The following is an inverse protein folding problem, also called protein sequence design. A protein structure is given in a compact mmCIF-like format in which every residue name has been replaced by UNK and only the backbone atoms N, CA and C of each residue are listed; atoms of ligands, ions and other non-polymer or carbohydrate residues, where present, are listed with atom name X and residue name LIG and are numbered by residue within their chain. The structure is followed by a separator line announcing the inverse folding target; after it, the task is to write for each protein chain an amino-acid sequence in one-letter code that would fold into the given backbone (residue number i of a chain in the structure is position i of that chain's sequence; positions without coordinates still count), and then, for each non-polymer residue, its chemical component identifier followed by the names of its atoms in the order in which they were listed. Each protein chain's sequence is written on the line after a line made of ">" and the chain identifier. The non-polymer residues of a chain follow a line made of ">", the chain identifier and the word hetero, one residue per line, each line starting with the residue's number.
data_IF_724305401658
#
_entry.id   IF_724305401658
#
_cell.length_a   1.000
_cell.length_b   1.000
_cell.length_c   1.000
_cell.angle_alpha   90.00
_cell.angle_beta   90.00
_cell.angle_gamma   90.00
#
_symmetry.space_group_name_H-M   'P 1'
#
loop_
_entity.id
_entity.type
_entity.pdbx_description
1 polymer ?
#
# COMPACT_ATOMS: atom_id res chain seq x y z
N UNK A 1 -10.49 38.86 5.10
CA UNK A 1 -8.71 38.64 5.63
C UNK A 1 -8.56 37.29 4.42
N UNK A 2 -9.47 36.31 4.50
CA UNK A 2 -9.23 35.34 3.77
C UNK A 2 -9.36 35.27 2.21
N UNK A 3 -11.02 36.37 2.36
CA UNK A 3 -11.07 36.55 0.46
C UNK A 3 -10.06 37.87 0.08
N UNK A 4 -9.33 38.49 0.99
CA UNK A 4 -8.28 39.78 0.05
C UNK A 4 -6.72 38.75 0.05
N UNK A 5 -6.51 38.01 0.87
CA UNK A 5 -5.36 37.01 0.82
C UNK A 5 -5.20 36.74 -0.57
N UNK A 6 -6.46 36.05 -1.24
CA UNK A 6 -6.90 35.45 -2.47
C UNK A 6 -6.82 36.28 -3.87
N UNK A 7 -7.44 36.92 -3.72
CA UNK A 7 -7.42 37.84 -4.41
C UNK A 7 -6.32 38.77 -5.04
N UNK A 8 -5.01 38.67 -3.99
CA UNK A 8 -3.84 39.57 -4.13
C UNK A 8 -3.07 38.29 -4.67
N UNK A 9 -3.17 37.18 -4.46
CA UNK A 9 -2.53 36.35 -4.85
C UNK A 9 -2.70 35.97 -6.49
N UNK A 10 -4.46 35.87 -6.81
CA UNK A 10 -4.86 36.11 -8.44
C UNK A 10 -4.08 37.50 -8.91
N UNK A 11 -4.10 38.26 -8.34
CA UNK A 11 -3.91 39.45 -9.21
C UNK A 11 -1.97 39.27 -9.54
N UNK A 12 -1.57 38.81 -8.67
CA UNK A 12 0.17 38.36 -8.78
C UNK A 12 0.24 37.22 -9.94
N UNK A 13 -0.48 36.42 -10.39
CA UNK A 13 0.15 35.66 -11.32
C UNK A 13 -1.00 36.07 -12.78
N UNK A 14 -1.56 37.33 -12.74
CA UNK A 14 -2.30 37.75 -13.92
C UNK A 14 -3.38 37.34 -14.65
N UNK A 15 -4.07 36.15 -13.47
CA UNK A 15 -4.92 35.51 -14.12
C UNK A 15 -6.71 36.17 -13.59
N UNK A 16 -8.15 35.57 -14.24
CA UNK A 16 -9.10 36.03 -13.77
C UNK A 16 -10.03 34.67 -13.29
N UNK A 17 -9.55 33.57 -13.63
CA UNK A 17 -9.59 32.52 -12.94
C UNK A 17 -9.09 31.53 -11.92
N UNK A 18 -9.20 30.82 -10.71
CA UNK A 18 -8.40 30.11 -9.90
C UNK A 18 -8.31 28.83 -10.31
N UNK A 19 -7.10 28.73 -10.14
CA UNK A 19 -6.47 27.21 -10.74
C UNK A 19 -7.02 26.61 -9.48
N UNK A 20 -7.66 24.92 -10.02
CA UNK A 20 -8.24 24.08 -8.93
C UNK A 20 -7.63 23.13 -9.46
N UNK A 21 -6.40 22.78 -8.14
CA UNK A 21 -5.80 21.95 -7.76
C UNK A 21 -6.12 20.44 -7.55
N UNK A 22 -7.19 19.64 -7.80
CA UNK A 22 -7.24 18.73 -7.56
C UNK A 22 -6.43 17.75 -6.53
N UNK A 23 -5.83 17.29 -5.77
CA UNK A 23 -5.03 16.22 -5.24
C UNK A 23 -6.01 14.59 -5.29
N UNK A 24 -5.16 13.90 -6.06
CA UNK A 24 -5.39 12.65 -6.08
C UNK A 24 -5.59 11.91 -5.09
N UNK A 25 -5.82 12.24 -3.96
CA UNK A 25 -6.33 11.41 -2.38
C UNK A 25 -7.68 10.74 -2.86
N UNK A 26 -7.43 9.64 -3.44
CA UNK A 26 -9.04 8.91 -3.38
C UNK A 26 -9.23 9.17 -2.20
N UNK A 27 -10.90 9.79 -2.43
CA UNK A 27 -11.59 10.50 -1.76
C UNK A 27 -12.50 9.18 -1.42
N UNK A 28 -12.62 8.15 -0.37
CA UNK A 28 -13.05 7.44 0.21
C UNK A 28 -14.25 7.48 0.59
N UNK A 29 -14.64 7.27 -1.27
CA UNK A 29 -16.23 7.38 -1.42
C UNK A 29 -17.19 6.77 -0.38
N UNK A 30 -16.60 5.54 0.07
CA UNK A 30 -17.57 4.39 1.09
C UNK A 30 -17.34 5.64 2.61
N UNK A 31 -16.75 6.62 2.58
CA UNK A 31 -17.71 7.11 3.83
C UNK A 31 -18.25 8.64 3.42
N UNK A 32 -18.19 9.04 2.14
CA UNK A 32 -19.30 9.70 1.70
C UNK A 32 -20.73 9.01 1.60
N UNK A 33 -20.29 7.52 1.68
CA UNK A 33 -22.16 7.08 1.22
C UNK A 33 -22.66 6.60 3.11
N UNK A 34 -21.69 6.53 4.10
CA UNK A 34 -22.22 6.78 5.00
C UNK A 34 -23.67 7.94 5.79
N UNK A 35 -23.19 8.85 4.06
CA UNK A 35 -23.89 10.07 4.35
C UNK A 35 -25.20 9.38 2.87
N UNK A 36 -26.12 8.91 3.13
CA UNK A 36 -27.75 8.74 2.41
C UNK A 36 -28.14 10.30 2.35
N UNK A 37 -27.77 10.72 0.83
CA UNK A 37 -28.02 11.93 0.76
C UNK A 37 -30.11 11.26 0.09
N UNK A 38 -31.16 11.63 0.91
CA UNK A 38 -32.54 11.66 0.46
C UNK A 38 -32.46 12.70 0.78
N UNK A 39 -33.00 13.17 -0.17
CA UNK A 39 -33.48 15.27 -0.84
C UNK A 39 -33.16 15.86 -1.62
N UNK A 40 -33.87 16.79 -2.19
CA UNK A 40 -33.17 17.59 -3.09
C UNK A 40 -32.10 18.69 -2.92
N UNK A 41 -31.82 19.47 -3.56
CA UNK A 41 -29.90 19.83 -3.68
C UNK A 41 -30.28 20.64 -2.66
N UNK A 42 -31.04 21.33 -1.96
CA UNK A 42 -31.23 22.47 -1.37
C UNK A 42 -31.79 21.72 0.10
N UNK A 43 -32.23 20.40 0.23
CA UNK A 43 -31.71 20.10 1.85
C UNK A 43 -30.82 19.18 1.81
N UNK A 44 -29.97 18.76 0.92
CA UNK A 44 -28.96 18.89 1.37
C UNK A 44 -28.13 20.03 2.14
N UNK A 45 -27.57 21.18 0.82
CA UNK A 45 -27.17 22.16 1.33
C UNK A 45 -27.46 22.79 3.05
N UNK A 46 -28.62 22.47 3.02
CA UNK A 46 -29.30 22.66 4.52
C UNK A 46 -28.57 21.55 5.36
N UNK A 47 -28.56 20.00 5.53
CA UNK A 47 -28.16 19.50 6.44
C UNK A 47 -26.58 19.69 6.05
N UNK A 48 -25.69 19.71 5.17
CA UNK A 48 -24.71 19.90 5.33
C UNK A 48 -23.92 21.63 6.00
N UNK A 49 -24.88 22.47 6.27
CA UNK A 49 -24.41 23.40 7.02
C UNK A 49 -25.05 23.39 8.56
N UNK A 50 -25.58 22.46 9.10
CA UNK A 50 -25.59 21.82 10.02
C UNK A 50 -24.85 20.64 10.64
N UNK A 51 -24.44 20.01 9.77
CA UNK A 51 -23.38 19.01 10.01
C UNK A 51 -21.60 19.79 10.83
N UNK A 52 -21.75 19.11 11.62
CA UNK A 52 -19.76 19.19 12.00
C UNK A 52 -18.69 18.73 11.04
N UNK A 53 -18.18 19.54 10.51
CA UNK A 53 -17.25 19.32 9.13
C UNK A 53 -16.30 17.49 10.11
N UNK A 54 -15.98 17.15 9.34
CA UNK A 54 -15.24 16.05 9.76
C UNK A 54 -13.72 16.28 10.45
N UNK A 55 -13.36 17.66 9.75
CA UNK A 55 -12.15 18.17 10.67
C UNK A 55 -12.48 18.98 12.02
N UNK A 56 -13.76 19.27 11.90
CA UNK A 56 -14.35 19.82 13.81
C UNK A 56 -14.07 19.20 14.81
N UNK A 57 -13.87 17.82 14.60
CA UNK A 57 -13.72 16.72 15.74
C UNK A 57 -12.34 17.19 16.04
N UNK A 58 -11.69 16.74 17.77
CA UNK A 58 -10.81 16.90 17.94
C UNK A 58 -10.16 15.23 17.28
N UNK A 59 -8.81 15.59 16.59
CA UNK A 59 -8.19 14.42 16.15
C UNK A 59 -7.76 14.24 17.43
N UNK A 60 -7.68 12.13 17.08
CA UNK A 60 -6.92 11.53 17.94
C UNK A 60 -5.93 10.94 17.33
N UNK A 61 -5.30 10.53 18.30
CA UNK A 61 -3.68 10.57 17.83
C UNK A 61 -3.56 8.82 18.93
N UNK A 62 -2.73 7.65 18.44
CA UNK A 62 -2.54 6.79 19.17
C UNK A 62 -1.57 6.75 20.18
N UNK A 63 -2.27 5.93 21.04
CA UNK A 63 -1.39 6.59 23.04
C UNK A 63 0.15 6.56 22.46
N UNK A 64 -0.16 5.36 21.61
CA UNK A 64 1.97 5.31 21.77
C UNK A 64 3.17 6.85 21.45
N UNK A 65 2.03 7.43 20.90
CA UNK A 65 2.87 8.76 19.80
C UNK A 65 1.90 9.94 20.63
N UNK A 66 1.03 9.85 21.38
CA UNK A 66 1.22 10.71 22.42
C UNK A 66 1.96 10.36 23.76
N UNK A 67 2.31 9.46 24.17
CA UNK A 67 3.49 9.11 25.28
C UNK A 67 4.95 9.47 24.30
N UNK A 68 5.04 9.21 23.21
CA UNK A 68 6.37 9.45 22.69
C UNK A 68 6.35 11.28 22.80
N UNK A 69 5.23 12.04 22.13
CA UNK A 69 5.51 13.52 22.54
C UNK A 69 5.30 13.71 23.45
N UNK A 70 4.79 13.35 24.86
CA UNK A 70 5.16 13.91 25.90
C UNK A 70 6.48 13.80 26.46
N UNK A 71 7.30 12.62 26.23
CA UNK A 71 8.46 12.75 26.99
C UNK A 71 9.21 12.97 26.05
N UNK A 72 9.01 13.67 24.53
CA UNK A 72 9.79 14.62 23.89
C UNK A 72 9.69 15.93 24.48
N UNK A 73 8.48 16.62 25.05
CA UNK A 73 8.16 17.34 25.36
C UNK A 73 8.85 17.99 26.67
N UNK A 74 9.07 17.15 27.69
CA UNK A 74 9.27 16.96 29.10
C UNK A 74 10.79 16.59 29.19
N UNK A 75 11.76 16.25 27.77
CA UNK A 75 13.26 15.51 28.62
C UNK A 75 13.91 16.66 27.44
N UNK A 76 15.20 16.57 27.90
CA UNK A 76 15.88 17.12 27.34
C UNK A 76 16.63 16.38 25.72
N UNK A 77 16.83 17.19 24.69
CA UNK A 77 17.20 16.15 23.59
C UNK A 77 18.51 15.18 24.03
N UNK A 78 19.34 15.90 25.36
CA UNK A 78 20.75 14.73 25.41
C UNK A 78 20.29 13.37 25.78
N UNK A 79 18.78 13.83 26.79
CA UNK A 79 18.05 12.41 27.53
C UNK A 79 17.29 11.53 26.78
N UNK A 80 16.69 12.18 25.66
CA UNK A 80 16.17 11.74 24.90
C UNK A 80 17.05 10.63 23.72
N UNK A 81 17.87 11.23 23.19
CA UNK A 81 19.30 10.46 22.24
C UNK A 81 20.21 9.62 23.28
N UNK A 82 20.29 9.84 24.36
CA UNK A 82 21.29 8.92 25.39
C UNK A 82 20.08 7.17 25.23
N UNK A 83 18.35 7.74 25.94
CA UNK A 83 17.63 6.51 25.46
C UNK A 83 17.60 6.61 24.34
N UNK A 84 17.44 6.67 23.15
CA UNK A 84 17.52 6.09 22.15
C UNK A 84 18.88 5.57 21.58
N UNK A 85 20.20 6.08 21.67
CA UNK A 85 21.23 5.03 22.21
C UNK A 85 21.21 3.67 22.98
N UNK A 86 21.01 3.88 23.81
CA UNK A 86 20.81 2.78 24.67
C UNK A 86 20.33 1.78 24.05
N UNK A 87 19.09 2.17 23.90
CA UNK A 87 17.60 0.96 23.16
C UNK A 87 18.31 0.78 21.96
N UNK A 88 18.53 1.32 21.25
CA UNK A 88 19.37 0.99 19.79
C UNK A 88 20.22 0.14 20.25
N UNK A 89 21.34 0.50 20.88
CA UNK A 89 22.57 -0.93 21.76
C UNK A 89 22.09 -2.48 21.40
N UNK A 90 20.89 -1.74 22.89
CA UNK A 90 20.28 -2.98 23.19
C UNK A 90 19.65 -4.32 22.46
N UNK A 91 18.83 -3.35 21.53
CA UNK A 91 18.17 -4.11 19.94
C UNK A 91 19.29 -5.23 19.35
N UNK A 92 20.39 -4.01 19.20
CA UNK A 92 21.70 -4.63 18.52
C UNK A 92 22.23 -6.23 19.11
N UNK A 93 22.69 -5.63 20.44
CA UNK A 93 22.75 -7.12 21.18
C UNK A 93 21.84 -8.25 21.30
N UNK A 94 20.65 -7.70 21.36
CA UNK A 94 19.76 -9.02 21.43
C UNK A 94 19.54 -9.48 19.37
N UNK A 95 19.68 -8.60 18.66
CA UNK A 95 19.59 -9.32 17.12
C UNK A 95 21.18 -10.09 17.08
N UNK A 96 22.04 -9.92 17.78
CA UNK A 96 23.22 -10.57 17.40
C UNK A 96 23.46 -11.92 18.79
N UNK A 97 22.50 -11.88 19.61
CA UNK A 97 22.16 -13.25 20.75
C UNK A 97 21.09 -14.03 19.65
N UNK A 98 20.10 -13.68 18.57
CA UNK A 98 19.16 -14.26 17.80
C UNK A 98 20.17 -14.60 16.71
N UNK A 99 20.92 -14.07 16.59
CA UNK A 99 22.27 -14.76 15.02
C UNK A 99 22.01 -16.65 15.00
N UNK A 100 21.95 -17.45 15.74
CA UNK A 100 22.20 -18.38 15.50
C UNK A 100 20.54 -19.31 15.06
N UNK A 101 19.58 -18.79 16.21
CA UNK A 101 18.12 -18.81 15.45
C UNK A 101 17.80 -18.57 14.48
N UNK A 102 18.21 -17.29 13.91
CA UNK A 102 17.89 -16.61 12.89
C UNK A 102 18.65 -17.56 11.34
N UNK A 103 19.97 -17.83 12.03
CA UNK A 103 20.62 -18.75 11.04
C UNK A 103 19.68 -20.22 10.90
N UNK A 104 19.14 -20.95 11.82
CA UNK A 104 18.10 -22.13 12.14
C UNK A 104 16.78 -21.55 11.02
N UNK A 105 16.63 -20.62 11.51
CA UNK A 105 15.29 -20.10 10.67
C UNK A 105 15.77 -20.37 9.07
N UNK A 106 16.67 -19.19 8.61
CA UNK A 106 17.49 -19.13 7.34
C UNK A 106 17.10 -20.50 6.88
N UNK A 107 17.72 -21.49 7.27
CA UNK A 107 18.26 -22.90 6.97
C UNK A 107 17.35 -23.19 6.37
N UNK A 108 15.85 -23.32 7.05
CA UNK A 108 14.55 -23.88 7.08
C UNK A 108 13.45 -23.50 5.35
N UNK A 109 14.17 -21.96 5.14
CA UNK A 109 13.64 -21.02 4.01
C UNK A 109 13.64 -21.95 2.58
N UNK A 110 12.49 -22.12 2.02
CA UNK A 110 13.01 -22.02 0.58
C UNK A 110 14.06 -21.70 0.04
N UNK A 111 14.77 -22.09 -1.05
CA UNK A 111 15.55 -21.16 -1.60
C UNK A 111 14.95 -19.76 -2.42
N UNK A 112 14.05 -19.50 -2.67
CA UNK A 112 13.56 -18.25 -3.64
C UNK A 112 13.19 -17.68 -2.42
N UNK A 113 12.76 -17.67 -1.50
CA UNK A 113 12.32 -16.76 0.06
C UNK A 113 13.96 -16.75 0.80
N UNK A 114 14.34 -17.56 1.08
CA UNK A 114 15.93 -17.22 1.46
C UNK A 114 17.14 -16.07 0.66
N UNK A 115 16.75 -16.56 -0.65
CA UNK A 115 17.36 -15.24 -1.32
C UNK A 115 16.96 -13.42 -1.47
N UNK A 116 15.39 -13.67 -1.19
CA UNK A 116 14.72 -12.17 -0.89
C UNK A 116 14.93 -11.82 0.62
N UNK A 117 14.53 -12.58 1.37
CA UNK A 117 14.22 -12.01 3.09
C UNK A 117 15.30 -12.98 3.90
N UNK A 118 16.20 -14.22 3.20
CA UNK A 118 17.06 -14.49 4.34
C UNK A 118 17.92 -14.43 5.41
N UNK A 119 18.21 -12.03 4.79
CA UNK A 119 18.83 -11.60 5.70
C UNK A 119 18.61 -11.48 6.76
N UNK A 120 17.34 -11.43 7.04
CA UNK A 120 16.21 -10.70 7.84
C UNK A 120 16.47 -11.34 9.00
N UNK A 121 16.94 -10.03 10.28
CA UNK A 121 16.24 -11.38 11.54
C UNK A 121 15.26 -11.55 11.52
N UNK A 122 14.38 -12.66 11.56
CA UNK A 122 12.94 -12.78 11.75
C UNK A 122 12.86 -13.24 13.23
N UNK A 123 13.35 -13.86 13.64
CA UNK A 123 13.44 -14.21 15.38
C UNK A 123 13.25 -13.06 15.94
N UNK A 124 13.96 -12.15 15.95
CA UNK A 124 13.95 -10.58 16.53
C UNK A 124 12.38 -9.74 15.84
N UNK A 125 12.29 -10.34 15.04
CA UNK A 125 11.12 -9.55 14.31
C UNK A 125 10.22 -10.38 14.75
N UNK A 126 9.73 -11.35 15.46
CA UNK A 126 8.36 -12.19 16.36
C UNK A 126 8.77 -11.39 18.04
N UNK A 127 9.85 -10.96 18.17
CA UNK A 127 10.03 -10.81 19.66
C UNK A 127 9.50 -9.21 19.50
N UNK A 128 9.76 -8.11 18.23
CA UNK A 128 8.97 -7.04 18.26
C UNK A 128 7.45 -7.20 18.60
N UNK A 129 7.12 -8.55 17.41
CA UNK A 129 5.89 -8.17 17.27
C UNK A 129 5.13 -8.72 18.87
N UNK A 130 5.47 -9.63 19.73
CA UNK A 130 5.26 -9.89 20.89
C UNK A 130 5.61 -8.56 21.96
N UNK A 131 6.09 -8.06 22.03
CA UNK A 131 6.95 -6.68 22.86
C UNK A 131 5.69 -5.49 22.80
N UNK A 132 5.18 -5.48 21.13
CA UNK A 132 4.74 -4.63 21.08
C UNK A 132 3.01 -4.55 21.05
N UNK A 133 2.74 -6.04 21.33
CA UNK A 133 1.59 -6.80 21.09
C UNK A 133 0.78 -6.36 19.36
N UNK A 134 1.71 -6.40 18.37
CA UNK A 134 0.66 -6.04 17.10
C UNK A 134 0.41 -7.31 16.79
N UNK A 135 -0.92 -6.39 15.94
CA UNK A 135 -2.21 -7.75 15.04
C UNK A 135 -1.99 -8.43 14.84
N UNK A 136 -1.14 -8.80 13.77
CA UNK A 136 -0.21 -9.98 13.16
C UNK A 136 0.77 -10.42 14.17
N UNK A 137 0.49 -11.38 14.52
CA UNK A 137 1.11 -12.42 15.28
C UNK A 137 2.31 -12.94 14.09
N UNK A 138 1.58 -13.62 12.83
CA UNK A 138 2.24 -14.76 12.42
C UNK A 138 3.13 -13.90 10.82
N UNK A 139 2.95 -12.44 11.07
CA UNK A 139 3.79 -12.17 10.20
C UNK A 139 5.29 -12.19 10.02
N UNK A 140 6.36 -12.62 10.80
CA UNK A 140 7.52 -13.31 11.21
C UNK A 140 7.44 -14.82 10.24
N UNK A 141 6.73 -15.48 10.47
CA UNK A 141 6.48 -16.47 10.03
C UNK A 141 5.95 -17.04 8.52
N UNK A 142 5.42 -15.90 8.08
CA UNK A 142 4.72 -15.61 6.97
C UNK A 142 5.64 -15.30 5.98
N UNK A 143 6.81 -14.51 6.01
CA UNK A 143 8.05 -13.95 5.40
C UNK A 143 9.05 -15.15 5.55
N UNK A 144 8.99 -16.02 6.58
CA UNK A 144 9.66 -16.91 6.42
C UNK A 144 9.45 -17.89 5.41
N UNK A 145 7.85 -18.81 5.38
CA UNK A 145 7.90 -19.22 4.72
C UNK A 145 7.24 -18.61 2.71
N UNK A 146 7.31 -17.20 2.83
CA UNK A 146 6.62 -16.66 1.64
C UNK A 146 5.23 -16.60 1.81
N UNK A 147 4.74 -15.41 0.97
CA UNK A 147 2.97 -15.11 0.65
C UNK A 147 2.80 -15.59 -0.34
N UNK A 148 1.25 -16.34 0.12
CA UNK A 148 1.18 -16.35 -1.53
C UNK A 148 0.51 -15.18 -2.14
N UNK A 149 0.86 -15.77 -3.67
CA UNK A 149 0.49 -14.54 -4.93
C UNK A 149 -0.31 -14.74 -5.62
N UNK A 150 -1.17 -15.95 -5.56
CA UNK A 150 -2.36 -16.05 -6.17
C UNK A 150 -3.10 -17.60 -4.66
N UNK A 151 -4.47 -17.58 -5.09
CA UNK A 151 -5.23 -18.42 -4.16
C UNK A 151 -5.88 -17.57 -3.57
N UNK A 152 -6.35 -18.09 -2.28
CA UNK A 152 -7.13 -17.59 -1.16
C UNK A 152 -5.67 -16.78 0.17
N UNK A 153 -5.98 -15.15 -0.13
CA UNK A 153 -4.81 -14.90 1.24
C UNK A 153 -5.23 -14.66 2.30
N UNK A 154 -4.24 -14.51 3.48
CA UNK A 154 -4.59 -14.95 4.73
C UNK A 154 -5.28 -13.99 5.41
N UNK A 155 -6.00 -14.50 6.33
CA UNK A 155 -7.14 -13.11 6.94
C UNK A 155 -5.88 -12.67 7.93
N UNK A 156 -5.60 -11.05 7.91
CA UNK A 156 -4.70 -10.78 8.97
C UNK A 156 -5.55 -9.71 10.21
N UNK A 157 -6.44 -10.44 11.13
CA UNK A 157 -6.72 -9.81 12.11
C UNK A 157 -6.66 -8.20 12.60
N UNK A 158 -7.07 -7.11 12.74
CA UNK A 158 -6.84 -6.50 13.42
C UNK A 158 -5.77 -4.92 12.51
N UNK A 159 -5.25 -5.85 11.28
CA UNK A 159 -4.61 -5.14 10.70
C UNK A 159 -5.36 -4.47 9.56
N UNK A 160 -5.58 -5.53 8.25
CA UNK A 160 -6.28 -4.78 7.69
C UNK A 160 -7.90 -4.76 7.25
N UNK A 161 -8.69 -3.90 7.10
CA UNK A 161 -10.38 -3.80 7.19
C UNK A 161 -10.68 -4.87 6.46
N UNK A 162 -11.98 -5.60 6.87
CA UNK A 162 -12.39 -6.37 5.85
C UNK A 162 -12.84 -5.76 4.93
N UNK A 163 -13.47 -6.28 3.16
CA UNK A 163 -13.65 -5.47 2.16
C UNK A 163 -15.09 -5.39 2.60
N UNK A 164 -15.36 -4.07 2.44
CA UNK A 164 -17.12 -3.77 2.74
C UNK A 164 -18.04 -4.63 1.68
N UNK A 165 -18.90 -5.07 2.47
CA UNK A 165 -20.28 -5.76 1.73
C UNK A 165 -20.95 -4.96 0.95
N UNK A 166 -20.32 -4.16 0.25
CA UNK A 166 -21.07 -3.10 -0.73
C UNK A 166 -20.29 -2.83 -2.29
N UNK A 167 -21.69 -3.03 -3.35
CA UNK A 167 -21.33 -3.50 -4.31
C UNK A 167 -21.02 -2.03 -5.08
N UNK A 168 -20.06 -1.13 -5.98
CA UNK A 168 -20.42 -0.04 -6.28
C UNK A 168 -21.64 0.33 -6.98
N UNK A 169 -22.72 1.44 -6.64
CA UNK A 169 -23.55 1.96 -6.80
C UNK A 169 -23.80 2.12 -8.59
N UNK A 170 -22.56 2.24 -9.35
CA UNK A 170 -21.94 3.06 -10.69
C UNK A 170 -22.38 1.34 -11.39
N UNK A 171 -22.27 0.53 -10.76
CA UNK A 171 -22.21 -0.86 -11.75
C UNK A 171 -24.37 -1.00 -11.08
N UNK A 172 -24.95 -0.49 -10.39
CA UNK A 172 -26.32 -0.94 -10.05
C UNK A 172 -27.68 -0.10 -10.63
N UNK A 173 -26.85 0.75 -11.52
CA UNK A 173 -27.87 1.61 -12.66
C UNK A 173 -27.80 1.06 -14.26
N UNK A 174 -27.51 -0.05 -14.36
CA UNK A 174 -27.69 -0.88 -15.47
C UNK A 174 -28.83 -1.91 -15.01
N UNK A 175 -29.84 -1.51 -14.69
CA UNK A 175 -31.40 -2.47 -14.62
C UNK A 175 -31.21 -3.54 -14.36
N UNK A 176 -32.25 -3.84 -13.16
CA UNK A 176 -32.45 -4.54 -12.50
C UNK A 176 -32.94 -6.21 -12.83
N UNK A 177 -31.75 -6.51 -13.36
CA UNK A 177 -31.34 -7.84 -14.12
C UNK A 177 -30.65 -8.43 -14.11
N UNK A 178 -29.74 -8.42 -13.01
CA UNK A 178 -28.88 -9.26 -12.96
C UNK A 178 -29.01 -10.15 -11.43
N UNK A 179 -29.38 -11.32 -11.32
CA UNK A 179 -29.32 -12.29 -10.48
C UNK A 179 -27.26 -11.87 -9.80
N UNK A 180 -27.45 -11.71 -8.47
CA UNK A 180 -26.22 -11.78 -8.22
C UNK A 180 -25.31 -12.70 -8.71
N UNK A 181 -24.04 -12.11 -9.59
CA UNK A 181 -23.49 -12.70 -10.23
C UNK A 181 -22.30 -12.91 -9.35
N UNK A 182 -22.37 -14.19 -8.32
CA UNK A 182 -21.33 -14.93 -7.86
C UNK A 182 -20.29 -15.13 -8.61
N UNK A 183 -19.45 -14.08 -8.35
CA UNK A 183 -18.24 -14.48 -9.42
C UNK A 183 -17.84 -16.03 -9.72
N UNK A 184 -18.42 -16.56 -10.81
CA UNK A 184 -18.41 -17.63 -11.46
C UNK A 184 -17.26 -18.03 -11.00
N UNK A 185 -16.82 -18.93 -10.08
CA UNK A 185 -15.13 -19.43 -9.55
C UNK A 185 -15.02 -20.45 -11.05
N UNK A 186 -14.31 -19.27 -11.75
CA UNK A 186 -13.25 -20.14 -13.12
C UNK A 186 -12.94 -21.30 -12.96
N UNK A 187 -13.35 -22.32 -13.48
CA UNK A 187 -12.35 -23.56 -14.06
C UNK A 187 -10.54 -23.56 -13.80
N UNK A 188 -9.40 -24.19 -13.42
CA UNK A 188 -8.39 -24.00 -13.88
C UNK A 188 -8.57 -24.07 -15.55
N UNK A 189 -9.51 -24.67 -16.27
CA UNK A 189 -9.34 -24.72 -17.85
C UNK A 189 -9.75 -23.44 -18.22
N UNK A 190 -10.62 -23.01 -17.73
CA UNK A 190 -11.32 -21.39 -17.86
C UNK A 190 -10.49 -20.56 -18.06
N UNK A 191 -9.41 -20.46 -16.92
CA UNK A 191 -8.07 -19.33 -16.26
C UNK A 191 -7.35 -19.76 -17.27
N UNK A 192 -6.94 -20.69 -17.45
CA UNK A 192 -5.91 -21.26 -18.47
C UNK A 192 -6.24 -20.61 -19.90
N UNK A 193 -7.32 -20.79 -20.33
CA UNK A 193 -7.81 -20.11 -21.31
C UNK A 193 -7.80 -18.97 -21.86
N UNK A 194 -8.48 -17.69 -20.84
CA UNK A 194 -8.34 -16.69 -20.82
C UNK A 194 -7.15 -16.10 -20.91
N UNK A 195 -6.14 -16.92 -19.66
CA UNK A 195 -4.84 -16.31 -19.72
C UNK A 195 -3.66 -16.87 -21.29
N UNK A 196 -4.52 -17.59 -21.87
CA UNK A 196 -3.52 -18.30 -23.39
C UNK A 196 -4.07 -17.16 -24.19
N UNK A 197 -5.83 -16.51 -24.23
CA UNK A 197 -5.68 -15.61 -25.23
C UNK A 197 -5.54 -13.65 -24.77
N UNK A 198 -5.36 -13.80 -23.53
CA UNK A 198 -4.70 -12.56 -22.99
C UNK A 198 -3.06 -12.24 -23.28
N UNK A 199 -2.26 -13.43 -23.19
CA UNK A 199 -0.55 -13.84 -23.96
C UNK A 199 -1.06 -13.79 -25.45
N UNK A 200 -1.84 -14.19 -26.01
CA UNK A 200 -1.63 -13.85 -27.80
C UNK A 200 -1.89 -12.42 -27.73
N UNK A 201 -2.70 -11.56 -26.96
CA UNK A 201 -3.16 -10.22 -27.25
C UNK A 201 -1.78 -9.65 -27.02
N UNK A 202 -1.41 -9.44 -25.98
CA UNK A 202 0.07 -9.06 -25.51
C UNK A 202 1.19 -9.22 -26.61
N UNK A 203 1.66 -10.63 -26.99
CA UNK A 203 2.32 -10.79 -28.26
C UNK A 203 1.79 -10.09 -29.43
N UNK A 204 1.01 -9.89 -29.90
CA UNK A 204 0.02 -9.18 -30.86
C UNK A 204 -0.03 -7.74 -30.64
N UNK A 205 0.64 -7.31 -29.39
CA UNK A 205 1.01 -5.76 -29.21
C UNK A 205 2.46 -5.62 -29.44
N UNK A 206 3.37 -6.13 -29.44
CA UNK A 206 4.63 -6.09 -29.38
C UNK A 206 4.91 -5.86 -30.95
N UNK A 207 5.49 -4.42 -31.20
CA UNK A 207 5.81 -3.60 -32.28
C UNK A 207 7.33 -3.85 -32.56
N UNK A 208 7.92 -3.51 -33.67
CA UNK A 208 9.22 -4.04 -33.67
C UNK A 208 9.36 -2.54 -33.87
N UNK A 209 10.51 -1.68 -32.84
CA UNK A 209 10.67 -0.19 -32.91
C UNK A 209 10.01 0.47 -31.93
N UNK A 210 9.31 -0.23 -31.20
CA UNK A 210 8.57 0.19 -29.73
C UNK A 210 9.38 -0.67 -28.57
N UNK A 211 11.03 -0.69 -28.71
CA UNK A 211 11.57 -1.09 -27.45
C UNK A 211 12.00 0.27 -26.35
N UNK A 212 11.08 -0.05 -25.39
CA UNK A 212 11.32 0.86 -23.93
C UNK A 212 13.06 0.60 -22.97
N UNK A 213 13.85 1.05 -23.05
CA UNK A 213 14.77 0.91 -23.03
C UNK A 213 14.89 1.45 -21.93
N UNK A 214 13.89 2.03 -20.81
CA UNK A 214 13.88 2.68 -19.83
C UNK A 214 13.19 1.54 -18.92
N UNK A 215 12.51 0.63 -19.81
CA UNK A 215 12.18 -0.54 -18.91
C UNK A 215 12.54 -1.74 -18.95
N UNK A 216 13.44 -1.97 -19.96
CA UNK A 216 14.69 -2.79 -20.08
C UNK A 216 16.08 -2.66 -18.94
N UNK A 217 16.04 -1.94 -19.01
CA UNK A 217 17.61 -1.76 -17.90
C UNK A 217 16.84 -1.41 -16.95
N UNK A 218 15.79 -0.95 -16.19
CA UNK A 218 15.57 -0.81 -15.01
C UNK A 218 14.86 -2.41 -14.88
N UNK A 219 14.68 -3.74 -15.41
CA UNK A 219 14.55 -5.23 -15.48
C UNK A 219 15.84 -5.66 -15.26
N UNK A 220 16.82 -5.32 -15.91
CA UNK A 220 18.21 -5.87 -15.90
C UNK A 220 18.69 -5.50 -14.53
N UNK A 221 18.57 -4.20 -14.01
CA UNK A 221 19.08 -4.39 -12.24
C UNK A 221 18.65 -5.09 -11.20
N UNK A 222 17.04 -5.19 -11.62
CA UNK A 222 16.09 -5.70 -10.70
C UNK A 222 16.87 -7.42 -10.83
N UNK A 223 17.14 -8.17 -12.26
CA UNK A 223 17.90 -9.18 -12.33
C UNK A 223 18.97 -9.24 -11.56
N UNK A 224 19.84 -8.13 -11.82
CA UNK A 224 21.07 -8.04 -10.68
C UNK A 224 21.25 -7.88 -9.43
N UNK A 225 20.51 -7.53 -9.04
CA UNK A 225 20.15 -7.28 -7.58
C UNK A 225 19.11 -8.84 -6.94
N UNK A 226 19.00 -9.76 -7.86
CA UNK A 226 18.42 -10.75 -7.33
C UNK A 226 17.21 -10.99 -7.15
N UNK A 227 16.06 -9.69 -7.40
CA UNK A 227 14.73 -9.93 -7.31
C UNK A 227 13.87 -10.55 -8.42
N UNK A 228 14.67 -10.54 -9.84
CA UNK A 228 14.01 -11.57 -10.85
C UNK A 228 14.90 -12.28 -11.68
N UNK A 229 14.82 -13.52 -12.14
CA UNK A 229 15.40 -14.30 -13.04
C UNK A 229 15.68 -14.03 -14.50
N UNK A 230 16.30 -14.22 -15.37
CA UNK A 230 16.63 -13.91 -16.66
C UNK A 230 17.73 -13.37 -17.22
N UNK A 231 17.64 -12.54 -17.93
CA UNK A 231 16.48 -12.98 -19.29
C UNK A 231 16.83 -14.08 -19.99
N UNK A 232 15.40 -14.78 -19.79
CA UNK A 232 15.53 -15.81 -20.52
C UNK A 232 15.14 -16.13 -22.14
N UNK A 233 15.42 -16.99 -23.28
CA UNK A 233 15.03 -16.66 -23.99
C UNK A 233 13.65 -17.48 -24.31
N UNK A 234 12.76 -17.94 -25.11
CA UNK A 234 11.57 -18.30 -24.88
C UNK A 234 12.08 -19.63 -24.59
N UNK A 235 12.52 -20.41 -25.33
CA UNK A 235 12.45 -21.97 -25.20
C UNK A 235 13.47 -22.31 -23.83
N UNK A 236 14.09 -21.30 -23.01
CA UNK A 236 15.06 -21.29 -22.00
C UNK A 236 13.53 -21.37 -20.75
N UNK A 237 12.60 -20.36 -21.31
CA UNK A 237 11.22 -20.18 -20.26
C UNK A 237 10.21 -21.28 -20.57
N UNK A 238 10.37 -21.90 -21.40
CA UNK A 238 9.62 -22.93 -21.32
C UNK A 238 9.92 -24.17 -21.10
N UNK A 239 11.49 -24.66 -21.42
CA UNK A 239 12.12 -25.71 -20.42
C UNK A 239 12.13 -26.06 -19.05
N UNK A 240 11.90 -24.65 -18.43
CA UNK A 240 12.32 -23.94 -16.91
C UNK A 240 10.83 -23.95 -16.45
N UNK A 241 9.56 -23.40 -17.02
CA UNK A 241 8.74 -23.58 -16.51
C UNK A 241 7.39 -23.94 -16.79
N UNK A 242 7.55 -24.69 -18.20
CA UNK A 242 6.41 -25.40 -18.85
C UNK A 242 5.09 -24.07 -19.39
N UNK A 243 4.60 -24.37 -19.91
CA UNK A 243 3.24 -23.52 -20.01
C UNK A 243 2.85 -22.23 -19.02
N UNK A 244 3.85 -21.34 -19.04
CA UNK A 244 3.55 -20.00 -18.45
C UNK A 244 3.03 -18.63 -19.00
N UNK A 245 2.50 -17.92 -18.18
CA UNK A 245 1.84 -16.76 -18.46
C UNK A 245 2.68 -15.78 -18.45
N UNK A 246 2.57 -14.53 -19.38
CA UNK A 246 3.44 -13.36 -19.66
C UNK A 246 2.71 -12.53 -18.92
N UNK A 247 3.49 -11.56 -17.86
CA UNK A 247 2.71 -10.16 -17.54
C UNK A 247 3.69 -8.95 -18.36
N UNK A 248 2.95 -8.12 -19.40
CA UNK A 248 3.75 -6.87 -19.60
C UNK A 248 4.09 -6.33 -18.63
N UNK A 249 5.42 -5.87 -18.51
CA UNK A 249 5.86 -5.15 -17.14
C UNK A 249 5.26 -3.17 -17.92
N UNK A 250 5.09 -2.00 -17.41
CA UNK A 250 4.91 -1.03 -17.57
C UNK A 250 5.65 -0.35 -15.89
N UNK A 251 5.98 1.64 -16.39
CA UNK A 251 6.54 1.99 -15.49
C UNK A 251 5.00 3.12 -14.87
N UNK A 252 5.44 3.12 -13.35
CA UNK A 252 4.86 3.84 -12.60
C UNK A 252 5.59 5.26 -11.89
N UNK A 253 5.60 6.36 -12.71
CA UNK A 253 6.25 7.71 -12.30
C UNK A 253 6.05 7.90 -11.28
N UNK A 254 7.15 7.95 -10.56
CA UNK A 254 7.09 8.81 -9.16
C UNK A 254 7.80 9.91 -9.07
N UNK A 255 7.54 11.20 -8.41
CA UNK A 255 9.04 12.08 -8.34
C UNK A 255 10.27 11.86 -8.09
N UNK A 256 10.69 11.07 -7.25
CA UNK A 256 12.43 10.57 -7.43
C UNK A 256 12.73 9.50 -8.13
N UNK A 257 11.45 8.28 -8.27
CA UNK A 257 11.99 7.46 -9.42
C UNK A 257 10.69 6.81 -10.44
N UNK A 258 11.29 5.86 -11.19
CA UNK A 258 9.87 5.58 -11.73
C UNK A 258 10.40 3.93 -11.39
N UNK A 259 9.02 3.56 -11.14
CA UNK A 259 8.72 2.19 -10.19
C UNK A 259 8.08 0.91 -11.73
N UNK A 260 8.51 0.11 -11.67
CA UNK A 260 8.75 -0.84 -12.62
C UNK A 260 7.05 -1.92 -12.41
N UNK A 261 6.03 -2.12 -12.79
CA UNK A 261 4.69 -2.67 -12.37
C UNK A 261 4.76 -4.12 -13.39
N UNK A 262 4.19 -5.27 -12.67
CA UNK A 262 3.59 -6.59 -13.22
C UNK A 262 2.27 -6.06 -14.16
N UNK A 263 1.84 -6.21 -14.98
CA UNK A 263 0.14 -6.07 -15.43
C UNK A 263 -0.59 -7.43 -15.01
N UNK A 264 -0.84 -7.82 -14.01
CA UNK A 264 -1.28 -8.82 -13.09
C UNK A 264 -2.82 -8.70 -13.99
N UNK A 265 -3.26 -7.82 -14.22
CA UNK A 265 -4.57 -7.61 -14.67
C UNK A 265 -4.74 -8.71 -16.14
N UNK A 266 -3.78 -8.03 -16.76
CA UNK A 266 -4.00 -8.09 -18.14
C UNK A 266 -3.63 -9.72 -17.88
N UNK A 267 -2.81 -10.02 -17.68
CA UNK A 267 -2.15 -11.78 -17.52
C UNK A 267 -2.96 -12.57 -17.43
N UNK A 268 -4.39 -11.94 -16.42
CA UNK A 268 -5.20 -12.76 -15.41
C UNK A 268 -4.67 -13.46 -14.52
N UNK A 269 -3.60 -13.32 -13.50
CA UNK A 269 -3.30 -13.44 -12.53
C UNK A 269 -3.98 -13.25 -11.26
N UNK A 270 -4.05 -11.90 -11.41
CA UNK A 270 -5.78 -11.49 -10.43
C UNK A 270 -6.86 -12.04 -10.63
N UNK A 271 -7.05 -12.37 -11.29
CA UNK A 271 -8.34 -13.78 -11.45
C UNK A 271 -8.14 -14.65 -10.84
N UNK A 272 -6.78 -15.13 -10.39
CA UNK A 272 -6.62 -16.03 -9.91
C UNK A 272 -6.51 -15.91 -7.97
N UNK A 273 -6.59 -14.85 -7.69
CA UNK A 273 -6.09 -14.37 -6.43
C UNK A 273 -7.78 -14.16 -5.72
N UNK A 274 -8.05 -14.26 -4.71
CA UNK A 274 -8.88 -14.12 -3.65
C UNK A 274 -8.35 -13.28 -2.67
N UNK A 275 -8.65 -12.38 -2.33
CA UNK A 275 -8.70 -11.54 -0.89
C UNK A 275 -9.99 -10.88 -0.53
N UNK A 276 -10.43 -10.74 0.65
CA UNK A 276 -11.29 -10.70 1.79
C UNK A 276 -11.04 -9.37 2.36
N UNK A 277 -9.78 -8.38 2.43
CA UNK A 277 -9.79 -7.37 3.39
C UNK A 277 -9.21 -6.51 1.86
N UNK A 278 -8.80 -5.06 2.67
CA UNK A 278 -8.30 -4.23 2.21
C UNK A 278 -7.23 -3.29 2.62
N UNK A 279 -6.10 -2.91 2.30
CA UNK A 279 -4.83 -2.88 2.71
C UNK A 279 -5.34 -0.64 3.08
N UNK A 280 -5.68 -0.62 4.37
CA UNK A 280 -5.51 0.75 4.99
C UNK A 280 -3.98 1.79 5.24
N UNK A 281 -4.20 2.65 4.56
CA UNK A 281 -2.91 3.32 4.60
C UNK A 281 -3.43 4.43 5.80
N UNK A 282 -3.03 4.21 7.32
CA UNK A 282 -3.33 5.83 7.92
C UNK A 282 -1.84 7.13 7.92
N UNK A 283 -2.40 7.73 6.69
CA UNK A 283 -1.02 8.83 6.44
C UNK A 283 -1.45 9.77 6.86
N UNK A 284 -2.16 10.67 6.23
CA UNK A 284 -2.84 12.23 6.51
C UNK A 284 -2.98 12.56 7.90
N UNK A 285 -4.25 12.24 8.14
CA UNK A 285 -4.71 12.57 9.50
C UNK A 285 -3.40 12.45 10.80
N UNK A 286 -2.68 11.43 10.87
CA UNK A 286 -1.76 10.96 12.13
C UNK A 286 -0.59 12.07 11.96
N UNK A 287 -0.47 12.58 11.14
CA UNK A 287 0.83 13.24 10.74
C UNK A 287 0.75 14.68 10.65
N UNK A 288 -0.54 15.30 10.29
CA UNK A 288 -0.98 16.54 10.60
C UNK A 288 -1.45 16.97 12.27
N UNK A 289 -1.91 15.98 12.69
CA UNK A 289 -2.20 16.29 14.34
C UNK A 289 -1.01 15.82 15.12
N UNK A 290 0.17 15.07 14.82
CA UNK A 290 1.44 14.84 15.24
C UNK A 290 2.05 16.53 15.28
N UNK A 291 2.09 16.73 13.59
CA UNK A 291 2.97 18.36 13.54
C UNK A 291 1.89 19.27 14.62
N UNK A 292 1.17 19.10 14.57
CA UNK A 292 0.35 20.45 15.49
C UNK A 292 0.70 20.70 17.41
N UNK A 293 0.63 19.19 17.09
CA UNK A 293 1.33 19.27 18.89
C UNK A 293 2.30 19.50 19.11
N UNK A 294 3.39 19.22 18.44
CA UNK A 294 4.69 19.46 18.50
C UNK A 294 5.12 20.98 18.38
N UNK A 295 4.52 21.41 17.16
CA UNK A 295 4.41 22.76 16.44
C UNK A 295 3.93 23.86 17.90
N UNK A 296 2.99 23.54 19.12
CA UNK A 296 2.64 23.99 20.47
C UNK A 296 3.74 24.74 20.74
N UNK A 297 4.77 24.14 20.73
CA UNK A 297 5.77 24.31 22.02
C UNK A 297 6.87 25.07 21.48
N UNK A 298 6.65 25.88 20.41
CA UNK A 298 8.04 26.80 19.24
C UNK A 298 6.99 28.32 19.60
N UNK A 299 6.19 28.33 20.01
CA UNK A 299 5.55 29.68 19.96
C UNK A 299 5.16 30.45 20.91
N UNK A 300 5.77 29.90 22.26
CA UNK A 300 5.60 30.53 23.74
C UNK A 300 7.25 31.42 23.57
N UNK A 301 8.12 31.37 23.09
CA UNK A 301 9.48 31.91 22.74
C UNK A 301 9.81 32.46 21.88
N UNK A 302 9.40 33.55 21.11
CA UNK A 302 9.90 34.26 20.42
C UNK A 302 8.42 35.51 20.82
#
# INVERSE_FOLDING_TARGET
>A
MAIDALTEIMAKEGRDEPISYYSSAKVDTAKIREFSVDGDAKAHAAQDRVRAHPLDGKPSLPDSLLAAIDYQSSATSEAVNKKRHSLLGSLRARASELGPTAEIWRCQMDQGVRSISGHLNLPLLEEFIQLTQYSDTQLAKDIQQGLPVIGKMPEIKGVFAPLKSNPDPKESNKKKTKKKKKKKRLTASQLLDEASSSMRKTLNEIRLGEFDEEIWAATLAEVESGLMEGPYSHEEAFQRFGRHVISKRFPVRQPDKTRLCDDYRRSQVNAATEYTQRITLPTHHTLEVAWRKMSKHDLASL
#
